data_IF_662505957009
#
_entry.id   IF_662505957009
#
_cell.length_a   1.000
_cell.length_b   1.000
_cell.length_c   1.000
_cell.angle_alpha   90.00
_cell.angle_beta   90.00
_cell.angle_gamma   90.00
#
_symmetry.space_group_name_H-M   'P 1'
#
loop_
_entity.id
_entity.type
_entity.pdbx_description
1 polymer ?
#
# COMPACT_ATOMS: atom_id res chain seq x y z
N UNK A 1 18.99 -21.60 25.51
CA UNK A 1 18.42 -20.43 25.20
C UNK A 1 18.33 -19.42 26.36
N UNK A 2 18.37 -18.26 26.13
CA UNK A 2 18.08 -16.97 27.52
C UNK A 2 16.54 -16.99 26.77
N UNK A 3 15.69 -16.37 28.21
CA UNK A 3 14.53 -15.55 27.91
C UNK A 3 14.88 -14.42 26.46
N UNK A 4 15.68 -14.09 26.61
CA UNK A 4 15.78 -12.73 25.69
C UNK A 4 16.00 -13.32 24.47
N UNK A 5 16.44 -14.26 23.93
CA UNK A 5 16.89 -15.23 22.66
C UNK A 5 15.33 -15.25 22.29
N UNK A 6 14.60 -15.61 22.73
CA UNK A 6 12.83 -16.53 22.65
C UNK A 6 12.51 -15.19 22.21
N UNK A 7 12.40 -14.57 23.18
CA UNK A 7 11.74 -13.26 22.70
C UNK A 7 12.01 -12.55 21.33
N UNK A 8 13.01 -12.66 21.38
CA UNK A 8 13.70 -11.76 19.63
C UNK A 8 13.00 -12.88 18.84
N UNK A 9 13.49 -13.88 18.95
CA UNK A 9 12.73 -15.37 17.76
C UNK A 9 11.69 -15.17 17.27
N UNK A 10 10.46 -14.56 18.64
CA UNK A 10 8.61 -14.60 18.25
C UNK A 10 8.75 -13.20 17.83
N UNK A 11 9.17 -11.75 17.91
CA UNK A 11 9.18 -10.59 17.07
C UNK A 11 10.19 -10.67 15.69
N UNK A 12 11.37 -11.38 15.52
CA UNK A 12 11.27 -11.86 14.26
C UNK A 12 10.16 -12.51 13.56
N UNK A 13 9.83 -13.48 13.93
CA UNK A 13 8.64 -14.29 13.58
C UNK A 13 7.28 -13.53 13.00
N UNK A 14 7.30 -12.72 13.90
CA UNK A 14 5.62 -11.61 13.82
C UNK A 14 6.32 -10.89 12.89
N UNK A 15 7.07 -10.01 12.73
CA UNK A 15 7.47 -9.29 11.71
C UNK A 15 7.95 -9.52 10.10
N UNK A 16 8.10 -10.86 9.90
CA UNK A 16 7.81 -11.81 9.08
C UNK A 16 6.29 -11.89 8.28
N UNK A 17 6.05 -12.53 9.24
CA UNK A 17 4.23 -12.13 9.13
C UNK A 17 3.89 -11.69 8.09
N UNK A 18 4.40 -9.82 8.95
CA UNK A 18 3.38 -8.69 8.60
C UNK A 18 4.24 -8.50 7.58
N UNK A 19 5.41 -8.68 7.20
CA UNK A 19 5.83 -8.26 5.95
C UNK A 19 5.47 -9.07 4.67
N UNK A 20 5.14 -10.03 4.78
CA UNK A 20 4.47 -11.32 4.11
C UNK A 20 2.66 -10.99 4.02
N UNK A 21 1.89 -10.13 4.73
CA UNK A 21 0.90 -10.40 5.03
C UNK A 21 0.04 -9.97 3.55
N UNK A 22 -1.17 -10.21 3.71
CA UNK A 22 -2.07 -9.80 2.76
C UNK A 22 -2.45 -8.53 2.25
N UNK A 23 -3.66 -8.50 1.78
CA UNK A 23 -4.29 -7.67 1.21
C UNK A 23 -4.34 -6.22 2.31
N UNK A 24 -4.18 -6.75 3.53
CA UNK A 24 -4.92 -5.55 4.16
C UNK A 24 -3.54 -5.85 5.67
N UNK A 25 -2.46 -4.70 5.44
CA UNK A 25 -1.78 -4.57 6.74
C UNK A 25 -1.56 -4.51 8.09
N UNK A 26 -2.64 -3.78 7.98
CA UNK A 26 -3.10 -3.13 9.54
C UNK A 26 -4.14 -4.48 10.07
N UNK A 27 -5.04 -5.02 9.32
CA UNK A 27 -5.28 -6.01 10.01
C UNK A 27 -4.35 -7.43 10.41
N UNK A 28 -2.99 -7.40 9.83
CA UNK A 28 -2.46 -7.98 9.99
C UNK A 28 -1.56 -7.62 11.46
N UNK A 29 -1.51 -6.06 11.75
CA UNK A 29 -0.52 -5.72 12.96
C UNK A 29 -1.68 -5.73 13.99
N UNK A 30 -2.52 -5.91 13.87
CA UNK A 30 -3.41 -5.84 14.73
C UNK A 30 -3.44 -7.34 15.59
N UNK A 31 -3.30 -8.64 14.81
CA UNK A 31 -3.54 -9.63 14.82
C UNK A 31 -2.25 -10.26 15.66
N UNK A 32 -1.14 -9.71 14.86
CA UNK A 32 0.11 -9.76 16.18
C UNK A 32 0.17 -9.34 17.24
N UNK A 33 0.01 -7.68 17.34
CA UNK A 33 -0.27 -7.20 18.52
C UNK A 33 -0.96 -7.89 19.41
N UNK A 34 -2.57 -8.56 19.26
CA UNK A 34 -3.15 -9.52 19.76
C UNK A 34 -2.65 -10.85 19.80
N UNK A 35 -1.69 -11.64 19.72
CA UNK A 35 -1.21 -12.47 19.40
C UNK A 35 -0.11 -12.41 20.77
N UNK A 36 0.80 -10.84 20.80
CA UNK A 36 1.87 -10.75 21.29
C UNK A 36 1.65 -10.35 22.98
N UNK A 37 0.50 -9.81 22.76
CA UNK A 37 0.31 -9.31 24.15
C UNK A 37 -0.95 -9.61 24.88
N UNK A 38 -1.80 -10.55 23.95
CA UNK A 38 -3.47 -10.61 25.12
C UNK A 38 -3.91 -12.39 25.00
N UNK A 39 -3.52 -12.80 23.72
CA UNK A 39 -3.96 -13.96 23.66
C UNK A 39 -3.62 -14.92 24.54
N UNK A 40 -4.26 -15.62 25.29
CA UNK A 40 -4.03 -16.73 26.08
C UNK A 40 -3.32 -18.15 25.86
N UNK A 41 -2.83 -18.23 24.63
CA UNK A 41 -2.50 -19.30 23.75
C UNK A 41 -0.82 -18.06 23.63
N UNK A 42 -1.00 -17.20 23.48
CA UNK A 42 0.19 -16.31 23.15
C UNK A 42 1.37 -16.24 24.57
N UNK A 43 2.40 -15.36 23.63
CA UNK A 43 3.78 -15.08 24.44
C UNK A 43 3.48 -14.42 25.95
N UNK A 44 2.31 -13.32 26.00
CA UNK A 44 1.54 -12.23 27.01
C UNK A 44 3.04 -11.47 27.30
N UNK A 45 3.72 -11.22 26.33
CA UNK A 45 4.61 -9.58 26.25
C UNK A 45 3.85 -8.71 26.64
N UNK A 46 4.54 -7.63 27.60
CA UNK A 46 4.78 -6.53 27.30
C UNK A 46 5.78 -5.96 26.44
N UNK A 47 5.25 -4.94 25.17
CA UNK A 47 5.86 -4.34 23.92
C UNK A 47 6.57 -3.47 24.74
N UNK A 48 7.75 -2.87 24.28
CA UNK A 48 8.54 -1.74 24.35
C UNK A 48 7.51 -0.42 22.90
N UNK A 49 8.25 0.44 22.69
CA UNK A 49 7.59 1.36 22.32
C UNK A 49 8.67 0.80 20.81
N UNK A 50 9.64 0.64 20.88
CA UNK A 50 10.70 0.30 20.05
C UNK A 50 10.09 -0.70 19.06
N UNK A 51 9.53 -1.98 19.71
CA UNK A 51 9.28 -3.33 19.25
C UNK A 51 7.71 -3.04 18.63
N UNK A 52 6.60 -1.94 19.24
CA UNK A 52 5.47 -1.31 18.89
C UNK A 52 6.10 -0.79 17.17
N UNK A 53 6.99 -0.27 17.51
CA UNK A 53 7.06 0.61 16.08
C UNK A 53 7.92 -0.10 14.88
N UNK A 54 8.70 -1.23 15.21
CA UNK A 54 9.44 -2.36 14.53
C UNK A 54 7.93 -2.49 13.65
N UNK A 55 7.41 -3.32 14.33
CA UNK A 55 5.90 -4.24 13.83
C UNK A 55 4.90 -3.08 12.93
N UNK A 56 5.30 -1.57 13.68
CA UNK A 56 3.86 -0.60 12.65
C UNK A 56 5.56 -0.07 11.36
N UNK A 57 6.24 -0.45 11.51
CA UNK A 57 7.45 -0.10 10.26
C UNK A 57 6.84 -1.21 9.32
N UNK A 58 7.13 -2.64 9.79
CA UNK A 58 6.85 -4.07 8.73
C UNK A 58 5.34 -3.88 8.10
N UNK A 59 4.08 -3.11 8.97
CA UNK A 59 3.26 -3.20 8.24
C UNK A 59 3.04 -2.32 7.27
N UNK A 60 3.51 -0.94 7.92
CA UNK A 60 3.60 0.42 6.68
C UNK A 60 4.39 -0.14 5.38
N UNK A 61 5.09 -0.70 5.85
CA UNK A 61 6.12 -1.46 4.15
C UNK A 61 5.68 -1.90 3.25
N UNK A 62 4.48 -2.60 4.07
CA UNK A 62 4.14 -3.98 3.03
C UNK A 62 2.98 -2.81 2.77
N UNK A 63 2.04 -2.21 3.21
CA UNK A 63 0.97 -0.91 2.50
C UNK A 63 1.58 0.09 1.44
N UNK A 64 3.09 0.43 1.90
CA UNK A 64 3.39 0.82 0.81
C UNK A 64 3.41 0.57 -0.71
N UNK A 65 4.08 -1.25 -0.37
CA UNK A 65 3.91 -1.75 -1.65
C UNK A 65 2.47 -1.99 -2.60
N UNK A 66 1.53 -2.33 -1.48
CA UNK A 66 0.13 -2.53 -2.16
C UNK A 66 -0.08 -1.59 -2.58
N UNK A 67 0.08 -0.50 -2.25
CA UNK A 67 0.03 1.02 -3.22
C UNK A 67 0.58 0.99 -4.83
N UNK A 68 1.27 0.72 -4.62
CA UNK A 68 2.75 1.30 -5.58
C UNK A 68 2.17 -0.32 -6.79
N UNK A 69 2.09 -1.66 -6.00
CA UNK A 69 1.77 -2.74 -7.28
C UNK A 69 0.62 -2.65 -8.07
N UNK A 70 -0.56 -1.60 -7.77
CA UNK A 70 -1.41 -1.69 -8.80
C UNK A 70 -0.89 -0.41 -9.52
N UNK A 71 -0.24 0.25 -9.65
CA UNK A 71 0.23 1.81 -10.50
C UNK A 71 1.74 1.46 -10.81
N UNK A 72 1.79 -0.01 -10.86
CA UNK A 72 3.00 -0.17 -11.64
C UNK A 72 3.14 -1.38 -13.36
N UNK A 73 3.20 -0.28 -14.48
CA UNK A 73 2.18 -0.95 -15.77
C UNK A 73 2.85 -2.11 -15.69
N UNK A 74 4.24 -2.78 -15.69
CA UNK A 74 4.71 -3.75 -15.83
C UNK A 74 4.01 -5.11 -15.46
N UNK A 75 3.13 -4.25 -14.37
CA UNK A 75 2.42 -5.71 -13.35
C UNK A 75 0.88 -5.80 -13.91
N UNK A 76 0.56 -4.94 -15.35
CA UNK A 76 -0.75 -4.83 -15.67
C UNK A 76 -0.91 -6.61 -15.85
N UNK A 77 0.14 -7.40 -16.85
CA UNK A 77 -0.57 -8.77 -17.19
C UNK A 77 -0.20 -10.04 -16.11
N UNK A 78 -0.06 -9.75 -15.29
CA UNK A 78 0.30 -10.68 -14.17
C UNK A 78 -0.86 -9.98 -13.16
N UNK A 79 -0.97 -11.86 -12.77
CA UNK A 79 -2.20 -11.95 -12.15
C UNK A 79 -2.74 -11.65 -10.67
N UNK A 80 -1.48 -10.58 -10.24
CA UNK A 80 -1.40 -9.83 -8.71
C UNK A 80 -2.19 -8.54 -9.45
N UNK A 81 -1.88 -8.03 -10.64
CA UNK A 81 -3.21 -7.23 -10.66
C UNK A 81 -4.49 -7.04 -10.53
N UNK A 82 -5.19 -5.90 -10.16
CA UNK A 82 -6.22 -5.45 -9.19
C UNK A 82 -6.92 -4.63 -10.63
N UNK A 83 -5.64 -3.58 -10.39
CA UNK A 83 -5.77 -2.46 -11.44
C UNK A 83 -6.18 -0.76 -10.37
N UNK A 84 -6.24 0.82 -11.26
CA UNK A 84 -6.19 1.69 -10.64
C UNK A 84 -6.97 1.75 -9.13
N UNK A 85 -8.20 1.03 -9.51
CA UNK A 85 -9.35 1.06 -8.48
C UNK A 85 -8.83 0.51 -7.14
N UNK A 86 -7.86 -0.36 -7.37
CA UNK A 86 -7.66 -1.11 -5.97
C UNK A 86 -6.20 -0.36 -5.41
N UNK A 87 -5.34 -0.09 -5.96
CA UNK A 87 -4.76 1.49 -5.92
C UNK A 87 -5.01 2.61 -4.68
N UNK A 88 -5.95 3.00 -5.18
CA UNK A 88 -7.23 4.06 -4.85
C UNK A 88 -7.57 3.67 -3.31
N UNK A 89 -7.94 2.31 -3.44
CA UNK A 89 -8.60 1.69 -2.07
C UNK A 89 -7.60 1.61 -1.16
N UNK A 90 -6.64 1.23 -1.46
CA UNK A 90 -5.09 0.85 -0.36
C UNK A 90 -4.84 2.25 -0.24
N UNK A 91 -4.62 3.28 -0.89
CA UNK A 91 -3.79 4.68 -0.14
C UNK A 91 -4.86 4.99 0.43
N UNK A 92 -6.02 4.91 0.44
CA UNK A 92 -7.42 5.53 1.50
C UNK A 92 -6.80 4.82 2.99
N UNK A 93 -6.69 2.92 2.86
CA UNK A 93 -6.28 2.32 4.12
C UNK A 93 -4.86 2.93 4.84
N UNK A 94 -4.27 3.06 4.05
CA UNK A 94 -2.71 3.22 3.90
C UNK A 94 -3.17 4.61 4.79
N UNK A 95 -3.36 5.56 4.75
CA UNK A 95 -3.83 6.82 5.23
C UNK A 95 -4.41 7.18 6.69
N UNK A 96 -5.56 6.08 6.69
CA UNK A 96 -6.65 5.81 7.63
C UNK A 96 -5.27 4.80 8.74
N UNK A 97 -4.66 3.94 8.50
CA UNK A 97 -3.54 3.63 9.54
C UNK A 97 -2.41 3.89 9.80
N UNK A 98 -2.05 5.04 9.01
CA UNK A 98 -0.95 5.67 9.44
C UNK A 98 -1.75 7.02 10.09
N UNK A 99 -2.77 7.54 10.39
CA UNK A 99 -3.65 8.39 11.41
C UNK A 99 -4.08 7.29 12.79
N UNK A 100 -4.04 6.01 12.43
CA UNK A 100 -4.50 5.31 13.87
C UNK A 100 -3.48 5.02 14.76
N UNK A 101 -2.23 4.97 14.39
CA UNK A 101 -0.81 4.51 14.88
C UNK A 101 -0.40 5.86 15.22
N UNK A 102 -0.52 6.97 14.59
CA UNK A 102 0.34 8.39 15.31
C UNK A 102 0.99 8.43 14.23
N UNK A 103 1.37 7.76 13.15
CA UNK A 103 2.84 7.91 12.41
C UNK A 103 2.47 8.97 11.29
N UNK A 104 3.50 9.76 11.07
CA UNK A 104 3.64 10.63 9.72
C UNK A 104 4.12 9.91 8.54
N UNK A 105 3.39 9.57 7.44
CA UNK A 105 4.25 9.02 6.19
C UNK A 105 4.24 10.12 4.74
N UNK A 106 4.06 11.27 5.08
CA UNK A 106 4.51 12.22 4.10
C UNK A 106 5.58 12.12 2.76
N UNK A 107 6.65 11.62 3.28
CA UNK A 107 7.84 10.88 2.47
C UNK A 107 6.84 9.74 1.33
N UNK A 108 5.61 9.05 1.78
CA UNK A 108 5.22 8.21 0.45
C UNK A 108 4.61 8.70 -0.19
N UNK A 109 3.78 9.77 -0.33
CA UNK A 109 3.00 10.72 -1.24
C UNK A 109 4.18 11.02 -2.36
N UNK A 110 5.20 11.31 -2.54
CA UNK A 110 5.61 11.73 -4.19
C UNK A 110 5.88 10.23 -4.80
N UNK A 111 6.24 9.46 -4.19
CA UNK A 111 6.22 8.29 -4.76
C UNK A 111 4.44 7.52 -5.17
N UNK A 112 4.24 7.96 -4.73
CA UNK A 112 2.42 6.92 -4.59
C UNK A 112 2.27 8.54 -6.43
N UNK A 113 2.31 9.65 -6.50
CA UNK A 113 2.34 10.60 -7.56
C UNK A 113 2.90 9.89 -8.54
N UNK A 114 4.09 9.74 -8.58
CA UNK A 114 5.33 9.64 -9.70
C UNK A 114 4.98 8.02 -10.63
N UNK A 115 4.74 7.69 -9.67
CA UNK A 115 3.77 6.15 -9.87
C UNK A 115 2.47 6.15 -10.73
N UNK A 116 2.17 6.93 -10.06
CA UNK A 116 0.25 7.39 -10.84
C UNK A 116 0.69 8.17 -12.09
N UNK A 117 1.52 9.18 -12.61
CA UNK A 117 1.49 9.60 -13.64
C UNK A 117 2.18 9.20 -14.89
N UNK A 118 3.65 8.14 -14.05
CA UNK A 118 4.10 7.48 -15.14
C UNK A 118 3.29 6.54 -15.24
N UNK A 119 2.40 5.86 -14.68
CA UNK A 119 1.43 4.77 -15.50
C UNK A 119 0.29 5.07 -16.56
N UNK A 120 0.09 6.73 -15.55
CA UNK A 120 -1.60 7.38 -16.85
C UNK A 120 -0.70 7.50 -17.67
N UNK A 121 0.69 8.22 -18.54
CA UNK A 121 1.39 8.38 -19.54
C UNK A 121 1.35 7.19 -20.48
N UNK A 122 2.11 6.06 -19.74
CA UNK A 122 2.51 5.02 -20.11
C UNK A 122 0.73 4.09 -20.73
N UNK A 123 0.03 4.20 -19.90
CA UNK A 123 -0.98 3.69 -20.96
C UNK A 123 -2.26 4.26 -22.09
N UNK A 124 -1.70 5.88 -21.70
CA UNK A 124 -2.17 7.21 -22.72
C UNK A 124 -1.86 6.75 -24.20
N UNK A 125 0.06 6.44 -23.92
CA UNK A 125 0.34 5.90 -25.23
C UNK A 125 0.04 4.72 -25.98
N UNK A 126 0.22 3.62 -24.75
CA UNK A 126 -0.56 2.42 -25.45
C UNK A 126 -1.85 2.48 -26.15
N UNK A 127 -2.60 3.29 -25.68
CA UNK A 127 -4.15 3.21 -26.12
C UNK A 127 -4.16 4.06 -27.52
N UNK A 128 -3.04 5.15 -27.32
CA UNK A 128 -3.30 5.84 -28.65
C UNK A 128 -2.66 5.28 -29.37
N UNK A 129 -1.70 4.50 -29.46
CA UNK A 129 -0.75 3.74 -30.39
C UNK A 129 -1.70 2.62 -30.68
N UNK A 130 -2.97 2.18 -30.35
CA UNK A 130 -3.52 1.01 -30.75
C UNK A 130 -2.93 -0.32 -29.91
N UNK A 131 -2.00 -0.64 -29.50
CA UNK A 131 -1.43 -1.62 -28.90
C UNK A 131 -1.97 -2.50 -27.72
N UNK A 132 -2.99 -1.72 -27.10
CA UNK A 132 -4.38 -2.70 -26.12
C UNK A 132 -5.01 -1.79 -25.93
N UNK A 133 -6.12 -2.08 -25.04
CA UNK A 133 -7.30 -1.15 -24.54
C UNK A 133 -6.92 -0.48 -22.98
N UNK A 134 -7.14 0.33 -22.84
CA UNK A 134 -7.12 0.90 -21.21
C UNK A 134 -7.30 -0.37 -20.23
N UNK A 135 -6.63 -0.51 -19.29
CA UNK A 135 -6.70 -1.07 -18.03
C UNK A 135 -7.53 -0.38 -16.41
N UNK A 136 -7.45 0.86 -17.11
CA UNK A 136 -8.13 1.69 -15.84
C UNK A 136 -9.46 1.33 -16.26
N UNK A 137 -9.54 0.54 -13.88
CA UNK A 137 -10.98 0.11 -13.53
C UNK A 137 -12.02 0.95 -13.04
N UNK A 138 -11.40 2.01 -12.64
CA UNK A 138 -12.16 3.14 -11.97
C UNK A 138 -12.84 4.48 -12.93
N UNK A 139 -13.89 4.65 -12.16
CA UNK A 139 -14.43 5.78 -13.03
C UNK A 139 -13.37 7.34 -12.91
N UNK A 140 -13.94 8.10 -14.02
CA UNK A 140 -13.17 9.36 -14.23
C UNK A 140 -13.22 10.38 -13.04
N UNK A 141 -14.22 10.15 -12.23
CA UNK A 141 -14.63 11.20 -11.09
C UNK A 141 -13.56 10.35 -10.16
N UNK A 142 -13.64 8.93 -9.96
CA UNK A 142 -12.76 8.49 -8.87
C UNK A 142 -11.31 8.86 -9.07
N UNK A 143 -11.18 8.26 -10.38
CA UNK A 143 -9.64 8.56 -10.77
C UNK A 143 -9.31 10.52 -10.38
N UNK A 144 -10.46 11.55 -10.94
CA UNK A 144 -10.03 12.73 -10.77
C UNK A 144 -9.86 13.28 -8.94
N UNK A 145 -10.56 12.88 -8.05
CA UNK A 145 -10.54 12.91 -6.42
C UNK A 145 -9.12 12.15 -6.58
N UNK A 146 -8.48 11.53 -6.79
CA UNK A 146 -7.48 10.20 -6.62
C UNK A 146 -6.28 11.59 -7.02
N UNK A 147 -5.98 12.16 -8.44
CA UNK A 147 -5.44 12.88 -8.74
C UNK A 147 -5.24 14.03 -7.70
N UNK A 148 -6.44 15.16 -7.26
CA UNK A 148 -6.53 15.91 -6.65
C UNK A 148 -5.82 15.91 -5.08
N UNK A 149 -6.24 14.38 -4.37
CA UNK A 149 -5.73 14.13 -3.27
C UNK A 149 -3.97 13.89 -3.61
N UNK A 150 -3.59 13.68 -4.48
CA UNK A 150 -2.45 13.44 -4.78
C UNK A 150 -1.28 14.88 -5.12
N UNK A 151 -2.43 16.05 -5.29
CA UNK A 151 -1.93 16.94 -5.65
C UNK A 151 -1.10 16.95 -7.30
N UNK A 152 -1.75 16.20 -7.85
CA UNK A 152 -1.20 16.46 -8.95
C UNK A 152 -1.99 17.33 -10.47
N UNK A 153 -1.17 18.27 -10.92
CA UNK A 153 -1.83 19.03 -11.62
C UNK A 153 -1.91 18.77 -13.12
N UNK A 154 -2.76 19.15 -13.47
CA UNK A 154 -3.14 19.00 -14.53
C UNK A 154 -2.25 18.75 -15.95
N UNK A 155 -1.21 19.78 -15.96
CA UNK A 155 -0.13 20.02 -17.22
C UNK A 155 1.07 18.49 -16.84
N UNK A 156 0.61 17.72 -16.04
CA UNK A 156 1.57 16.42 -15.32
C UNK A 156 1.15 15.41 -16.19
N UNK A 157 -0.05 15.44 -16.62
CA UNK A 157 -0.99 14.53 -17.05
C UNK A 157 -1.20 14.46 -18.70
N UNK A 158 -1.43 13.16 -19.11
CA UNK A 158 -1.65 13.06 -20.82
C UNK A 158 -2.96 14.00 -21.09
N UNK A 159 -3.00 14.34 -21.85
CA UNK A 159 -4.20 15.38 -22.57
C UNK A 159 -5.52 14.85 -22.22
N UNK A 160 -5.72 13.56 -22.51
CA UNK A 160 -6.83 12.46 -22.58
C UNK A 160 -6.40 11.67 -21.36
N UNK A 161 -6.13 11.66 -20.70
CA UNK A 161 -6.52 10.82 -19.50
C UNK A 161 -8.37 10.36 -18.92
N UNK A 162 -8.89 11.50 -19.28
CA UNK A 162 -10.16 11.03 -18.77
C UNK A 162 -11.03 9.68 -19.54
N UNK A 163 -10.73 9.73 -21.51
CA UNK A 163 -10.86 8.85 -22.19
C UNK A 163 -10.25 7.19 -21.72
N UNK A 164 -9.66 7.40 -20.74
CA UNK A 164 -8.74 5.94 -20.11
C UNK A 164 -9.53 5.28 -19.30
N UNK A 165 -10.69 5.74 -18.29
CA UNK A 165 -12.10 5.59 -17.45
C UNK A 165 -13.08 4.80 -18.75
N UNK A 166 -13.65 3.71 -18.29
CA UNK A 166 -14.78 3.11 -18.84
C UNK A 166 -16.06 4.38 -18.85
#
# INVERSE_FOLDING_TARGET
MSSGDERTLILEEELLILRHSGEIPEIAYHSSLHYLCKDAEGPGLELSDREIAQLQDAALMRSREIVLRDLDPDNRDLSLYRGVRRSICNWQRHLDFCRRIGRDDSRFLPRVRQALIGFLRREADDVCQGLRPSSINCSDEALADFIAELGIQDHELPRNWRSLCP
#
